data_IF_274399745246
#
_entry.id   IF_274399745246
#
_cell.length_a   1.000
_cell.length_b   1.000
_cell.length_c   1.000
_cell.angle_alpha   90.00
_cell.angle_beta   90.00
_cell.angle_gamma   90.00
#
_symmetry.space_group_name_H-M   'P 1'
#
loop_
_entity.id
_entity.type
_entity.pdbx_description
1 polymer ?
#
# COMPACT_ATOMS: atom_id res chain seq x y z
N UNK A 1 4.78 -12.65 29.78
CA UNK A 1 4.16 -11.48 29.13
C UNK A 1 3.55 -12.16 27.58
N UNK A 2 2.50 -12.20 27.17
CA UNK A 2 2.17 -13.02 26.42
C UNK A 2 1.09 -12.47 25.26
N UNK A 3 0.13 -11.90 26.30
CA UNK A 3 -1.30 -11.90 25.63
C UNK A 3 -1.05 -10.51 24.16
N UNK A 4 -0.15 -9.91 24.15
CA UNK A 4 -0.25 -9.17 22.93
C UNK A 4 -0.40 -9.73 21.64
N UNK A 5 0.52 -10.96 21.51
CA UNK A 5 0.86 -11.69 20.25
C UNK A 5 -0.97 -12.55 20.28
N UNK A 6 -1.39 -12.87 21.26
CA UNK A 6 -2.58 -13.82 21.14
C UNK A 6 -3.84 -12.80 20.10
N UNK A 7 -3.86 -11.21 20.38
CA UNK A 7 -4.69 -10.48 19.91
C UNK A 7 -4.23 -10.50 18.53
N UNK A 8 -3.11 -10.29 17.93
CA UNK A 8 -2.97 -9.78 16.78
C UNK A 8 -3.21 -10.91 15.71
N UNK A 9 -2.82 -12.17 16.01
CA UNK A 9 -3.40 -13.39 15.44
C UNK A 9 -4.80 -13.70 15.02
N UNK A 10 -5.89 -13.28 16.07
CA UNK A 10 -6.71 -13.13 15.46
C UNK A 10 -7.89 -11.86 15.06
N UNK A 11 -7.02 -10.94 14.70
CA UNK A 11 -7.54 -9.70 14.05
C UNK A 11 -6.46 -9.67 12.82
N UNK A 12 -5.87 -10.32 12.29
CA UNK A 12 -4.79 -10.06 11.37
C UNK A 12 -5.71 -10.59 9.72
N UNK A 13 -6.06 -11.69 10.04
CA UNK A 13 -7.27 -12.16 9.04
C UNK A 13 -8.31 -11.05 8.37
N UNK A 14 -8.93 -10.95 9.42
CA UNK A 14 -9.62 -9.85 9.36
C UNK A 14 -9.74 -8.71 9.06
N UNK A 15 -8.33 -8.08 9.61
CA UNK A 15 -7.67 -6.58 8.90
C UNK A 15 -7.35 -7.12 7.06
N UNK A 16 -6.58 -7.78 6.83
CA UNK A 16 -5.62 -8.37 5.38
C UNK A 16 -7.05 -8.41 4.31
N UNK A 17 -8.40 -8.87 5.18
CA UNK A 17 -9.63 -9.54 3.80
C UNK A 17 -10.37 -7.52 3.94
N UNK A 18 -10.33 -7.34 4.87
CA UNK A 18 -10.66 -5.84 5.07
C UNK A 18 -10.12 -4.87 4.04
N UNK A 19 -9.00 -4.48 4.28
CA UNK A 19 -7.76 -4.28 2.94
C UNK A 19 -8.08 -4.95 1.44
N UNK A 20 -8.44 -5.97 1.57
CA UNK A 20 -8.27 -6.50 0.50
C UNK A 20 -10.13 -5.66 -0.66
N UNK A 21 -10.89 -5.63 0.28
CA UNK A 21 -12.46 -5.19 0.19
C UNK A 21 -12.14 -3.48 -0.06
N UNK A 22 -11.72 -2.91 0.71
CA UNK A 22 -11.53 -1.25 0.84
C UNK A 22 -10.47 -1.00 -0.72
N UNK A 23 -9.27 -1.85 -0.71
CA UNK A 23 -8.87 -1.06 -2.28
C UNK A 23 -9.75 -1.99 -3.16
N UNK A 24 -10.24 -2.82 -3.77
CA UNK A 24 -11.69 -3.77 -4.51
C UNK A 24 -12.54 -2.15 -4.79
N UNK A 25 -13.25 -1.62 -3.70
CA UNK A 25 -14.29 -0.54 -3.97
C UNK A 25 -13.53 0.56 -4.50
N UNK A 26 -12.14 0.44 -3.61
CA UNK A 26 -11.25 2.17 -4.81
C UNK A 26 -11.01 2.11 -6.18
N UNK A 27 -10.52 0.39 -6.48
CA UNK A 27 -10.29 0.25 -8.26
C UNK A 27 -12.09 0.50 -8.97
N UNK A 28 -13.68 0.44 -8.05
CA UNK A 28 -14.14 0.32 -8.55
C UNK A 28 -15.13 1.84 -8.76
N UNK A 29 -14.73 2.40 -7.56
CA UNK A 29 -14.77 4.07 -8.06
C UNK A 29 -14.04 4.87 -8.59
N UNK A 30 -12.74 4.20 -8.54
CA UNK A 30 -11.51 5.01 -9.13
C UNK A 30 -11.63 4.52 -10.51
N UNK A 31 -12.04 3.60 -11.22
CA UNK A 31 -12.08 3.23 -12.73
C UNK A 31 -13.35 3.75 -12.79
N UNK A 32 -14.54 3.95 -12.42
CA UNK A 32 -15.90 4.31 -12.53
C UNK A 32 -15.88 5.93 -12.61
N UNK A 33 -14.59 6.94 -11.83
CA UNK A 33 -15.37 8.12 -11.40
C UNK A 33 -13.80 8.80 -11.86
N UNK A 34 -12.75 8.33 -11.38
CA UNK A 34 -11.25 9.07 -11.58
C UNK A 34 -10.65 8.80 -13.00
N UNK A 35 -10.97 7.60 -13.38
CA UNK A 35 -10.15 7.29 -15.24
C UNK A 35 -10.62 8.12 -16.18
N UNK A 36 -11.82 8.81 -16.72
CA UNK A 36 -12.74 9.61 -17.07
C UNK A 36 -12.20 11.07 -16.99
N UNK A 37 -11.78 11.67 -16.03
CA UNK A 37 -10.95 12.86 -15.53
C UNK A 37 -9.20 12.49 -16.20
N UNK A 38 -8.99 11.19 -16.16
CA UNK A 38 -7.86 11.62 -16.77
C UNK A 38 -7.49 11.61 -19.11
N UNK A 39 -8.98 12.22 -19.05
CA UNK A 39 -9.29 12.34 -20.71
C UNK A 39 -9.81 13.52 -21.05
N UNK A 40 -9.70 13.56 -22.21
CA UNK A 40 -10.23 14.75 -23.03
C UNK A 40 -9.84 16.21 -22.67
N UNK A 41 -10.44 16.92 -22.51
CA UNK A 41 -10.31 18.85 -23.05
C UNK A 41 -10.32 18.95 -21.21
N UNK A 42 -9.04 20.05 -21.11
CA UNK A 42 -9.69 20.50 -19.86
C UNK A 42 -11.04 21.02 -19.39
N UNK A 43 -12.10 21.59 -20.42
CA UNK A 43 -13.23 21.91 -19.90
C UNK A 43 -14.45 21.19 -19.67
N UNK A 44 -14.40 20.05 -20.65
CA UNK A 44 -15.07 18.13 -20.84
C UNK A 44 -14.77 18.34 -18.98
N UNK A 45 -13.33 17.60 -18.76
CA UNK A 45 -13.04 17.42 -17.37
C UNK A 45 -13.81 18.46 -16.15
N UNK A 46 -13.46 19.33 -16.04
CA UNK A 46 -14.04 20.24 -14.93
C UNK A 46 -15.25 20.10 -14.91
N UNK A 47 -15.79 20.46 -16.16
CA UNK A 47 -17.71 19.83 -16.17
C UNK A 47 -18.10 18.63 -15.43
N UNK A 48 -17.41 17.14 -15.85
CA UNK A 48 -17.48 16.52 -15.88
C UNK A 48 -17.22 16.48 -13.69
N UNK A 49 -16.16 17.11 -13.27
CA UNK A 49 -16.10 16.88 -11.68
C UNK A 49 -17.33 17.43 -11.28
N UNK A 50 -17.77 18.96 -11.75
CA UNK A 50 -18.81 19.57 -11.09
C UNK A 50 -20.22 18.60 -11.28
N UNK A 51 -20.36 17.88 -12.93
CA UNK A 51 -21.96 17.32 -12.81
C UNK A 51 -21.55 15.81 -11.75
N UNK A 52 -20.66 15.54 -11.67
CA UNK A 52 -20.27 14.02 -10.21
C UNK A 52 -19.97 14.65 -9.04
N UNK A 53 -19.24 15.68 -8.71
CA UNK A 53 -18.67 16.29 -7.45
C UNK A 53 -18.50 15.24 -6.59
N UNK A 54 -19.69 14.63 -6.02
CA UNK A 54 -20.13 13.50 -4.61
C UNK A 54 -19.40 12.08 -5.16
N UNK A 55 -19.15 12.04 -5.98
CA UNK A 55 -18.49 10.42 -6.57
C UNK A 55 -17.16 10.44 -6.92
N UNK A 56 -17.26 11.66 -7.07
CA UNK A 56 -15.41 12.11 -7.70
C UNK A 56 -14.65 12.12 -5.76
N UNK A 57 -15.39 13.03 -4.95
CA UNK A 57 -14.87 13.01 -3.61
C UNK A 57 -14.42 11.42 -2.99
N UNK A 58 -16.17 10.77 -3.35
CA UNK A 58 -16.06 9.83 -2.62
C UNK A 58 -15.34 8.76 -3.31
N UNK A 59 -14.58 8.50 -4.32
CA UNK A 59 -13.59 8.23 -5.15
C UNK A 59 -12.23 8.46 -4.26
N UNK A 60 -11.74 9.95 -4.47
CA UNK A 60 -10.92 10.19 -3.60
C UNK A 60 -10.59 10.21 -2.40
N UNK A 61 -11.70 9.82 -1.47
CA UNK A 61 -12.00 9.19 0.00
C UNK A 61 -11.29 8.17 -0.15
N UNK A 62 -11.91 6.82 -0.57
CA UNK A 62 -11.84 5.16 -0.89
C UNK A 62 -9.84 5.24 -0.82
N UNK A 63 -9.56 6.09 -1.88
CA UNK A 63 -7.83 6.05 -1.82
C UNK A 63 -7.59 6.54 -0.45
N UNK A 64 -7.76 7.35 0.26
CA UNK A 64 -7.23 7.63 1.60
C UNK A 64 -7.38 6.53 2.76
N UNK A 65 -9.17 5.83 2.46
CA UNK A 65 -9.11 4.84 3.49
C UNK A 65 -8.02 3.54 2.91
N UNK A 66 -7.87 3.23 1.64
CA UNK A 66 -7.53 2.25 1.05
C UNK A 66 -5.63 2.43 1.88
N UNK A 67 -5.13 3.66 1.58
CA UNK A 67 -3.76 3.67 1.84
C UNK A 67 -3.75 3.71 3.56
N UNK A 68 -4.83 4.17 4.35
CA UNK A 68 -4.62 3.96 5.38
C UNK A 68 -4.52 2.45 5.98
N UNK A 69 -5.39 1.82 5.31
CA UNK A 69 -5.31 -0.10 5.58
C UNK A 69 -4.23 -0.48 5.50
N UNK A 70 -3.64 -0.07 4.27
CA UNK A 70 -2.44 -0.55 3.75
C UNK A 70 -1.08 -0.41 4.67
N UNK A 71 -1.58 0.73 5.33
CA UNK A 71 -0.57 1.44 6.17
C UNK A 71 -0.44 0.51 7.67
N UNK A 72 -1.67 0.08 8.23
CA UNK A 72 -2.03 -0.88 8.89
C UNK A 72 -1.50 -2.52 8.66
N UNK A 73 -1.76 -2.80 7.47
CA UNK A 73 -0.82 -4.05 7.24
C UNK A 73 0.84 -4.10 7.31
N UNK A 74 1.07 -3.16 6.82
CA UNK A 74 2.74 -3.08 6.96
C UNK A 74 3.02 -2.57 8.71
N UNK A 75 2.51 -2.01 9.37
CA UNK A 75 2.70 -2.20 10.70
C UNK A 75 2.55 -3.69 11.43
N UNK A 76 1.40 -4.37 10.65
CA UNK A 76 1.62 -6.15 11.24
C UNK A 76 2.51 -6.63 10.90
N UNK A 77 2.69 -6.68 9.35
CA UNK A 77 4.21 -7.03 8.89
C UNK A 77 5.05 -6.75 9.45
N UNK A 78 5.56 -6.02 9.82
CA UNK A 78 6.69 -5.50 10.96
C UNK A 78 6.77 -6.22 12.07
N UNK A 79 5.91 -6.26 12.53
CA UNK A 79 5.80 -7.30 14.09
C UNK A 79 5.96 -8.59 13.74
N UNK A 80 5.35 -9.20 12.46
CA UNK A 80 5.49 -10.57 12.46
C UNK A 80 6.69 -11.27 11.33
N UNK A 81 7.33 -10.66 10.78
CA UNK A 81 8.35 -10.79 9.90
C UNK A 81 9.65 -11.06 11.10
N UNK A 82 10.47 -11.68 10.41
CA UNK A 82 11.88 -11.98 10.88
C UNK A 82 12.71 -10.89 12.14
N UNK A 83 12.61 -10.90 13.56
CA UNK A 83 12.99 -10.01 14.21
C UNK A 83 14.23 -9.55 13.85
N UNK A 84 15.49 -10.15 13.27
CA UNK A 84 16.86 -9.90 12.80
C UNK A 84 16.61 -8.76 11.77
N UNK A 85 15.73 -8.39 10.82
CA UNK A 85 15.51 -7.48 10.33
C UNK A 85 14.70 -6.19 10.61
N UNK A 86 14.07 -6.48 11.98
CA UNK A 86 13.41 -4.95 12.67
C UNK A 86 14.26 -3.16 12.00
N UNK A 87 15.29 -2.90 12.47
CA UNK A 87 15.80 -2.01 12.22
C UNK A 87 15.45 -1.58 10.90
N UNK A 88 16.45 -2.07 9.75
CA UNK A 88 15.43 -2.22 8.30
C UNK A 88 14.14 -2.34 7.71
N UNK A 89 13.28 -3.00 8.55
CA UNK A 89 11.74 -2.73 8.17
C UNK A 89 10.87 -1.53 8.82
N UNK A 90 11.37 -0.87 10.02
CA UNK A 90 11.21 0.08 10.60
C UNK A 90 11.36 1.30 9.73
N UNK A 91 12.74 1.69 9.15
CA UNK A 91 13.02 2.01 8.10
C UNK A 91 12.23 2.42 6.80
N UNK A 92 12.02 1.13 5.98
CA UNK A 92 10.83 0.39 5.38
C UNK A 92 9.07 1.18 5.24
N UNK A 93 9.02 1.50 6.83
CA UNK A 93 7.98 1.72 7.32
C UNK A 93 7.77 3.04 7.31
N UNK A 94 9.16 3.93 7.57
CA UNK A 94 9.05 5.32 7.64
C UNK A 94 9.02 5.44 6.12
N UNK A 95 9.67 5.32 5.50
CA UNK A 95 9.30 5.47 3.72
C UNK A 95 8.12 5.08 3.44
N UNK A 96 7.63 3.85 3.91
CA UNK A 96 5.92 4.32 3.44
C UNK A 96 4.92 5.27 4.20
N UNK A 97 5.24 5.68 5.06
CA UNK A 97 4.58 6.74 5.81
C UNK A 97 4.60 8.32 4.96
N UNK A 98 6.35 8.27 4.56
CA UNK A 98 6.14 9.40 3.87
C UNK A 98 5.38 9.64 2.37
N UNK A 99 5.32 8.40 2.26
CA UNK A 99 4.57 7.98 0.56
C UNK A 99 2.92 8.37 0.60
N UNK A 100 2.39 7.43 2.06
CA UNK A 100 0.85 7.50 2.88
C UNK A 100 0.99 8.94 2.23
N UNK A 101 1.75 9.94 3.44
CA UNK A 101 1.21 11.42 3.87
C UNK A 101 1.06 12.20 2.57
N UNK A 102 2.07 11.41 1.53
CA UNK A 102 1.95 12.67 0.50
C UNK A 102 0.62 11.85 -0.56
N UNK A 103 0.13 11.10 -0.52
CA UNK A 103 -0.60 10.60 -1.29
C UNK A 103 -1.98 10.66 -1.03
N UNK A 104 -2.28 10.69 0.88
CA UNK A 104 -3.53 11.68 1.28
C UNK A 104 -3.20 12.81 0.93
N UNK A 105 -2.05 14.03 0.93
CA UNK A 105 -2.73 15.69 1.34
C UNK A 105 -2.84 15.73 -0.06
N UNK A 106 -2.17 14.23 -1.19
CA UNK A 106 -2.65 14.94 -2.75
C UNK A 106 -4.33 14.53 -2.88
N UNK A 107 -4.85 13.38 -1.94
CA UNK A 107 -6.50 13.18 -2.39
C UNK A 107 -7.00 14.21 -1.46
N UNK A 108 -6.69 14.77 -0.50
CA UNK A 108 -7.21 16.20 0.22
C UNK A 108 -7.52 17.21 -0.75
N UNK A 109 -6.24 17.42 -1.51
CA UNK A 109 -5.96 18.16 -2.00
C UNK A 109 -7.08 18.15 -3.05
N UNK A 110 -7.04 16.89 -3.74
CA UNK A 110 -8.35 16.68 -5.17
C UNK A 110 -9.63 16.90 -4.67
N UNK A 111 -9.90 16.77 -3.32
CA UNK A 111 -11.51 16.62 -2.65
C UNK A 111 -11.51 17.70 -2.58
N UNK A 112 -10.95 18.81 -1.72
CA UNK A 112 -11.70 20.58 -1.92
C UNK A 112 -11.07 21.89 -2.56
N UNK A 113 -9.72 21.12 -3.04
CA UNK A 113 -9.36 22.69 -3.95
C UNK A 113 -9.24 22.41 -5.56
N UNK A 114 -9.73 21.13 -5.77
CA UNK A 114 -10.68 20.96 -7.44
C UNK A 114 -11.49 21.03 -7.87
N UNK A 115 -12.77 20.48 -7.33
CA UNK A 115 -14.22 20.78 -7.01
C UNK A 115 -14.16 22.58 -7.19
N UNK A 116 -13.75 23.12 -6.02
CA UNK A 116 -13.95 24.85 -5.89
C UNK A 116 -13.10 25.49 -7.63
N UNK A 117 -11.80 25.12 -8.29
CA UNK A 117 -11.39 25.07 -9.27
C UNK A 117 -12.09 25.18 -10.61
N UNK A 118 -12.99 23.66 -10.53
CA UNK A 118 -13.63 23.55 -11.81
C UNK A 118 -14.67 24.56 -11.67
N UNK A 119 -15.51 24.44 -10.44
CA UNK A 119 -17.15 26.13 -10.65
C UNK A 119 -16.21 27.23 -11.39
N UNK A 120 -14.76 27.75 -10.69
CA UNK A 120 -14.41 28.88 -11.04
C UNK A 120 -14.21 29.32 -12.59
N UNK A 121 -13.60 28.16 -13.36
CA UNK A 121 -13.33 27.97 -14.44
C UNK A 121 -14.57 27.82 -15.26
N UNK A 122 -15.03 27.24 -14.94
CA UNK A 122 -16.66 27.32 -15.78
C UNK A 122 -17.04 28.73 -15.71
N UNK A 123 -17.29 29.27 -14.40
CA UNK A 123 -17.77 30.64 -14.29
C UNK A 123 -17.29 31.68 -15.29
N UNK A 124 -15.64 31.64 -15.15
CA UNK A 124 -14.52 32.83 -16.09
C UNK A 124 -13.76 31.97 -16.39
N UNK A 125 -13.55 31.44 -17.20
CA UNK A 125 -12.52 30.85 -17.96
C UNK A 125 -11.51 32.16 -18.90
N UNK A 126 -10.27 31.87 -18.26
CA UNK A 126 -9.38 32.84 -18.89
C UNK A 126 -8.20 31.72 -18.79
N UNK A 127 -7.29 32.62 -19.97
CA UNK A 127 -6.13 31.63 -20.07
C UNK A 127 -5.16 31.04 -18.80
N UNK A 128 -4.44 32.41 -18.21
CA UNK A 128 -3.77 32.10 -16.70
C UNK A 128 -4.41 30.93 -16.06
N UNK A 129 -5.93 31.16 -15.92
CA UNK A 129 -6.38 30.04 -15.07
C UNK A 129 -6.11 28.73 -15.76
N UNK A 130 -6.74 28.79 -16.30
CA UNK A 130 -6.47 27.19 -17.26
C UNK A 130 -5.24 26.32 -17.18
N UNK A 131 -4.41 27.47 -17.44
CA UNK A 131 -2.54 27.14 -17.21
C UNK A 131 -1.84 27.20 -15.67
N UNK A 132 -2.77 27.80 -15.15
CA UNK A 132 -2.59 27.52 -13.58
C UNK A 132 -2.76 26.21 -13.08
N UNK A 133 -4.34 25.70 -13.82
CA UNK A 133 -4.58 24.68 -13.51
C UNK A 133 -3.78 23.33 -14.14
N UNK A 134 -3.43 23.53 -15.05
CA UNK A 134 -2.78 22.61 -15.45
C UNK A 134 -1.48 22.42 -15.22
N UNK A 135 -0.54 23.42 -14.71
CA UNK A 135 0.49 23.59 -13.56
C UNK A 135 1.03 22.74 -12.33
N UNK A 136 -0.88 23.00 -11.67
CA UNK A 136 -0.84 22.21 -10.38
C UNK A 136 -1.35 21.10 -10.76
N UNK A 137 -2.11 20.57 -11.29
CA UNK A 137 -2.13 18.94 -12.14
C UNK A 137 -1.12 18.61 -12.16
N UNK A 138 -0.16 18.96 -13.03
CA UNK A 138 1.49 18.37 -13.39
C UNK A 138 2.23 18.71 -11.75
N UNK A 139 2.27 19.34 -10.97
CA UNK A 139 2.82 19.22 -10.14
C UNK A 139 2.84 18.19 -8.85
N UNK A 140 0.86 17.91 -9.20
CA UNK A 140 0.48 17.24 -8.49
C UNK A 140 0.75 15.47 -8.68
N UNK A 141 0.74 15.56 -9.94
CA UNK A 141 1.00 14.32 -10.48
C UNK A 141 2.44 13.71 -10.46
N UNK A 142 3.39 14.62 -10.35
CA UNK A 142 4.85 14.42 -9.80
C UNK A 142 4.90 13.91 -8.45
N UNK A 143 4.50 14.57 -7.49
CA UNK A 143 4.05 14.29 -6.41
C UNK A 143 3.74 13.22 -5.94
N UNK A 144 2.64 12.61 -6.04
CA UNK A 144 2.19 11.78 -6.07
C UNK A 144 2.42 10.50 -6.43
N UNK A 145 2.39 10.36 -8.36
CA UNK A 145 2.68 9.35 -8.73
C UNK A 145 3.99 9.15 -8.75
N UNK A 146 4.95 10.13 -8.94
CA UNK A 146 6.14 9.95 -9.15
C UNK A 146 6.64 9.69 -7.68
N UNK A 147 6.84 10.53 -6.99
CA UNK A 147 7.13 10.83 -5.44
C UNK A 147 6.64 9.76 -4.44
N UNK A 148 5.33 9.55 -4.33
CA UNK A 148 4.67 8.58 -3.70
C UNK A 148 4.86 7.50 -3.91
N UNK A 149 4.56 7.25 -5.39
CA UNK A 149 4.95 5.69 -5.69
C UNK A 149 6.37 4.72 -5.34
N UNK A 150 7.23 5.75 -5.70
CA UNK A 150 8.66 5.13 -5.32
C UNK A 150 8.63 5.09 -3.73
N UNK A 151 8.32 5.74 -2.95
CA UNK A 151 7.70 5.66 -1.59
C UNK A 151 7.55 3.98 -1.48
N UNK A 152 6.45 3.67 -1.68
CA UNK A 152 5.30 3.06 -1.55
C UNK A 152 5.98 1.49 -2.43
N UNK A 153 6.85 1.72 -3.83
CA UNK A 153 7.44 0.14 -4.19
C UNK A 153 8.56 0.19 -3.16
N UNK A 154 9.78 1.07 -3.26
CA UNK A 154 10.80 0.80 -2.46
C UNK A 154 10.37 0.17 -1.46
N UNK A 155 9.10 0.97 -0.74
CA UNK A 155 8.99 0.33 1.14
C UNK A 155 8.70 -1.53 0.96
N UNK A 156 7.77 -1.75 -0.24
CA UNK A 156 7.07 -2.77 -0.14
C UNK A 156 8.05 -4.13 -0.75
N UNK A 157 9.34 -3.61 -1.95
CA UNK A 157 10.10 -4.17 -2.27
C UNK A 157 11.17 -4.67 -1.36
N UNK A 158 11.34 -3.87 0.01
CA UNK A 158 12.47 -4.35 1.29
C UNK A 158 11.72 -4.89 2.20
N UNK A 159 10.24 -4.47 2.41
CA UNK A 159 9.27 -5.59 3.06
C UNK A 159 9.25 -7.42 2.38
N UNK A 160 9.05 -7.04 0.96
CA UNK A 160 9.07 -8.79 0.16
C UNK A 160 10.42 -9.61 0.08
N UNK A 161 11.77 -8.26 0.28
CA UNK A 161 13.08 -9.30 0.55
C UNK A 161 13.18 -9.95 2.07
N UNK A 162 12.07 -9.00 2.97
CA UNK A 162 12.45 -9.80 4.32
C UNK A 162 11.35 -11.22 4.20
N UNK A 163 10.60 -11.28 3.55
CA UNK A 163 9.29 -11.83 3.32
C UNK A 163 9.94 -13.75 2.98
N UNK A 164 11.32 -13.12 1.92
CA UNK A 164 11.91 -14.08 1.09
C UNK A 164 13.14 -14.39 2.31
N UNK A 165 13.40 -14.14 3.65
CA UNK A 165 14.12 -14.83 4.28
C UNK A 165 13.53 -14.99 5.68
N UNK A 166 12.06 -15.30 5.68
CA UNK A 166 11.49 -15.51 6.66
C UNK A 166 10.69 -17.02 6.20
N UNK A 167 11.16 -18.22 7.15
CA UNK A 167 10.57 -19.56 7.11
C UNK A 167 9.16 -19.49 7.02
N UNK A 168 8.33 -18.68 8.04
CA UNK A 168 6.61 -18.70 7.75
C UNK A 168 5.93 -18.37 6.48
N UNK A 169 7.03 -17.54 5.54
CA UNK A 169 5.97 -17.11 4.21
C UNK A 169 6.47 -17.86 3.15
N UNK A 170 5.27 -18.56 2.24
CA UNK A 170 5.71 -19.28 1.03
C UNK A 170 6.07 -18.14 -0.23
N UNK A 171 7.03 -18.78 -0.55
CA UNK A 171 8.23 -18.21 -1.85
C UNK A 171 6.95 -17.99 -3.18
N UNK A 172 5.43 -18.18 -2.97
CA UNK A 172 4.78 -17.88 -4.06
C UNK A 172 4.31 -16.69 -3.55
N UNK A 173 3.61 -16.23 -2.19
CA UNK A 173 2.91 -15.04 -1.65
C UNK A 173 4.51 -13.61 -1.73
N UNK A 174 5.69 -14.45 -1.58
CA UNK A 174 7.05 -13.48 -1.66
C UNK A 174 6.90 -13.00 -3.32
N UNK A 175 7.18 -13.76 -4.28
CA UNK A 175 6.85 -13.92 -5.70
C UNK A 175 6.02 -12.48 -6.17
N UNK A 176 4.72 -12.89 -5.59
CA UNK A 176 3.58 -12.10 -5.87
C UNK A 176 4.11 -10.26 -5.47
N UNK A 177 4.36 -10.40 -4.60
CA UNK A 177 4.70 -9.35 -3.76
C UNK A 177 5.51 -8.64 -4.12
N UNK A 178 6.93 -9.31 -4.90
CA UNK A 178 8.07 -8.65 -5.91
C UNK A 178 7.32 -8.33 -7.31
N UNK A 179 6.45 -8.67 -7.88
CA UNK A 179 5.85 -8.08 -8.60
C UNK A 179 5.05 -6.96 -8.99
N UNK A 180 4.49 -7.14 -7.75
CA UNK A 180 3.19 -6.01 -7.35
C UNK A 180 4.08 -4.59 -7.22
N UNK A 181 5.18 -4.72 -6.14
CA UNK A 181 5.57 -3.61 -6.01
C UNK A 181 6.77 -3.21 -7.24
N UNK A 182 7.19 -4.07 -8.01
CA UNK A 182 8.13 -4.07 -9.34
C UNK A 182 7.10 -3.09 -10.07
N UNK A 183 5.90 -3.57 -10.82
CA UNK A 183 4.70 -2.79 -11.09
C UNK A 183 4.85 -1.47 -10.74
N UNK A 184 4.31 -1.04 -9.20
CA UNK A 184 4.29 0.43 -8.91
C UNK A 184 5.51 1.03 -9.20
N UNK A 185 6.68 0.55 -8.73
CA UNK A 185 8.32 1.14 -9.53
C UNK A 185 7.63 1.59 -10.95
N UNK A 186 7.61 0.51 -11.57
CA UNK A 186 7.72 0.83 -13.16
C UNK A 186 6.73 1.80 -13.34
N UNK A 187 5.62 1.52 -12.95
CA UNK A 187 4.44 2.81 -12.82
C UNK A 187 5.03 4.10 -12.55
N UNK A 188 5.65 4.57 -11.52
CA UNK A 188 6.01 5.71 -10.90
C UNK A 188 7.23 6.21 -12.39
N UNK A 189 7.91 5.48 -12.80
CA UNK A 189 8.79 5.94 -13.73
C UNK A 189 8.31 6.45 -15.31
N UNK A 190 6.67 5.62 -15.34
CA UNK A 190 6.30 5.64 -16.70
C UNK A 190 5.29 6.75 -16.26
N UNK A 191 4.51 7.18 -15.38
CA UNK A 191 3.60 8.67 -15.29
C UNK A 191 4.66 10.14 -15.45
N UNK A 192 5.88 9.54 -14.87
CA UNK A 192 6.89 10.88 -15.66
C UNK A 192 6.66 11.63 -17.12
N UNK A 193 6.21 10.37 -17.82
CA UNK A 193 6.12 10.57 -19.53
C UNK A 193 4.76 10.29 -19.74
N UNK A 194 3.86 9.66 -19.41
CA UNK A 194 2.36 9.45 -19.22
C UNK A 194 1.68 9.73 -18.43
N UNK A 195 1.88 11.54 -18.16
CA UNK A 195 1.08 12.09 -16.98
C UNK A 195 -0.69 11.67 -17.12
N UNK A 196 -1.65 11.63 -18.40
CA UNK A 196 -3.50 11.17 -18.75
C UNK A 196 -3.36 9.86 -18.06
N UNK A 197 -2.12 8.80 -18.08
CA UNK A 197 -2.06 7.63 -17.53
C UNK A 197 -2.47 7.34 -16.20
N UNK A 198 -1.83 8.39 -14.99
CA UNK A 198 -2.08 8.36 -13.82
C UNK A 198 -2.60 7.40 -13.06
N UNK A 199 -4.26 8.04 -13.23
CA UNK A 199 -5.58 7.02 -12.99
C UNK A 199 -5.26 5.71 -13.21
N UNK A 200 -5.19 5.35 -14.34
CA UNK A 200 -4.95 4.29 -14.74
C UNK A 200 -3.94 3.36 -14.04
N UNK A 201 -3.11 3.71 -13.80
CA UNK A 201 -1.45 2.96 -13.39
C UNK A 201 -1.62 2.96 -11.50
N UNK A 202 -2.43 4.08 -10.91
CA UNK A 202 -3.05 4.36 -9.91
C UNK A 202 -3.90 2.60 -9.58
N UNK A 203 -5.14 2.67 -10.10
CA UNK A 203 -6.13 1.65 -10.27
C UNK A 203 -5.68 0.35 -10.01
N UNK A 204 -4.79 0.34 -11.81
CA UNK A 204 -3.90 -1.15 -11.41
C UNK A 204 -3.37 -1.98 -10.67
N UNK A 205 -2.49 -0.43 -9.97
CA UNK A 205 -1.92 -1.19 -8.55
C UNK A 205 -2.43 -1.62 -7.61
N UNK A 206 -4.03 -0.83 -7.18
CA UNK A 206 -4.63 -1.39 -6.19
C UNK A 206 -4.98 -2.21 -6.36
N UNK A 207 -5.85 -2.71 -7.80
CA UNK A 207 -6.04 -4.03 -8.21
C UNK A 207 -5.34 -5.36 -8.03
N UNK A 208 -3.86 -5.05 -8.59
CA UNK A 208 -3.23 -6.04 -7.83
C UNK A 208 -2.72 -6.35 -6.78
N UNK A 209 -2.59 -5.70 -6.20
CA UNK A 209 -2.89 -5.61 -4.50
C UNK A 209 -3.89 -6.40 -3.48
N UNK A 210 -5.50 -6.54 -4.44
CA UNK A 210 -6.58 -7.24 -4.00
C UNK A 210 -6.31 -8.79 -3.69
N UNK A 211 -5.22 -9.42 -4.88
CA UNK A 211 -5.15 -10.70 -4.78
C UNK A 211 -4.10 -10.88 -3.68
N UNK A 212 -3.07 -9.99 -3.52
CA UNK A 212 -2.21 -10.26 -2.72
C UNK A 212 -2.29 -10.01 -0.55
N UNK A 213 -3.26 -8.95 -0.77
CA UNK A 213 -4.08 -9.11 0.67
C UNK A 213 -5.33 -10.04 0.96
N UNK A 214 -5.82 -10.86 -0.04
CA UNK A 214 -6.56 -11.99 -0.22
C UNK A 214 -6.15 -13.11 0.54
N UNK A 215 -4.39 -13.54 -0.38
CA UNK A 215 -3.97 -14.32 -0.12
C UNK A 215 -3.31 -13.97 1.38
N UNK A 216 -2.49 -13.30 1.76
CA UNK A 216 -2.34 -12.64 2.76
C UNK A 216 -2.92 -13.04 4.25
N UNK A 217 -4.08 -12.30 4.04
CA UNK A 217 -4.91 -13.14 5.00
C UNK A 217 -5.84 -14.08 5.37
N UNK A 218 -5.61 -15.39 4.26
CA UNK A 218 -5.40 -16.65 4.61
C UNK A 218 -4.03 -17.44 5.32
N UNK A 219 -3.52 -16.77 5.29
CA UNK A 219 -2.19 -17.29 6.55
C UNK A 219 -2.73 -17.14 7.63
N UNK A 220 -2.58 -18.17 7.85
CA UNK A 220 -2.34 -17.81 10.16
C UNK A 220 -0.90 -18.34 10.69
N UNK A 221 -0.35 -17.27 10.97
CA UNK A 221 0.68 -17.56 11.74
C UNK A 221 0.78 -18.10 12.58
N UNK A 222 1.52 -19.80 12.07
CA UNK A 222 1.72 -20.75 13.68
C UNK A 222 2.82 -20.91 13.99
N UNK A 223 3.40 -20.31 14.86
CA UNK A 223 4.84 -20.65 15.70
C UNK A 223 5.27 -22.24 15.67
N UNK A 224 4.66 -22.91 15.10
CA UNK A 224 4.81 -24.31 15.75
C UNK A 224 6.13 -25.01 15.11
N UNK A 225 7.03 -24.29 14.82
CA UNK A 225 8.39 -24.45 14.29
C UNK A 225 9.21 -24.06 15.23
N UNK A 226 9.34 -23.20 15.87
CA UNK A 226 10.42 -23.01 17.17
C UNK A 226 10.49 -23.91 18.08
N UNK A 227 9.23 -24.62 18.75
CA UNK A 227 9.40 -25.61 19.51
C UNK A 227 9.97 -27.01 19.11
N UNK A 228 9.99 -27.28 18.21
CA UNK A 228 10.46 -28.31 17.66
C UNK A 228 12.18 -28.40 17.92
N UNK A 229 12.72 -27.06 17.70
CA UNK A 229 14.29 -27.32 18.02
C UNK A 229 14.34 -27.06 19.49
N UNK A 230 13.56 -26.32 19.88
CA UNK A 230 13.84 -26.21 21.21
C UNK A 230 13.27 -27.44 22.29
N UNK A 231 13.13 -28.51 21.45
CA UNK A 231 12.61 -30.08 22.51
C UNK A 231 14.01 -30.74 21.88
N UNK A 232 14.55 -30.53 20.63
CA UNK A 232 15.60 -31.46 20.69
C UNK A 232 16.92 -30.81 21.00
N UNK A 233 17.08 -29.57 21.67
CA UNK A 233 18.01 -28.99 22.60
C UNK A 233 18.28 -29.45 23.71
N UNK A 234 16.74 -29.58 24.37
CA UNK A 234 15.99 -30.34 25.90
C UNK A 234 16.50 -31.46 25.91
N UNK A 235 16.45 -32.43 24.93
CA UNK A 235 16.49 -33.43 24.97
C UNK A 235 17.78 -34.48 24.84
N UNK A 236 19.06 -33.58 24.29
CA UNK A 236 20.14 -33.36 24.15
C UNK A 236 21.29 -33.45 25.33
N UNK A 237 20.38 -32.32 26.26
CA UNK A 237 21.73 -31.65 27.76
C UNK A 237 21.11 -32.84 28.44
N UNK A 238 20.21 -33.61 28.38
CA UNK A 238 19.90 -34.62 29.89
C UNK A 238 21.00 -35.97 29.68
N UNK A 239 21.43 -36.35 28.83
CA UNK A 239 22.28 -37.06 28.61
C UNK A 239 24.14 -37.29 28.84
N UNK A 240 24.28 -35.94 29.26
CA UNK A 240 25.90 -36.25 28.92
C UNK A 240 26.24 -35.62 30.59
N UNK A 241 25.50 -35.45 31.61
CA UNK A 241 26.28 -35.55 33.12
C UNK A 241 26.04 -36.51 33.84
N UNK A 242 26.39 -38.02 33.46
CA UNK A 242 26.62 -39.11 34.25
C UNK A 242 27.99 -39.64 33.86
N UNK A 243 29.20 -39.61 34.01
CA UNK A 243 30.06 -40.76 34.12
C UNK A 243 30.58 -40.30 35.39
N UNK A 244 30.17 -41.29 36.27
CA UNK A 244 30.76 -42.03 37.78
C UNK A 244 31.94 -41.66 37.61
N UNK A 245 32.51 -40.71 38.85
CA UNK A 245 34.21 -41.23 39.43
C UNK A 245 34.06 -42.58 40.25
N UNK A 246 33.99 -43.42 39.71
CA UNK A 246 34.71 -44.87 40.42
C UNK A 246 35.38 -45.73 39.11
N UNK A 247 36.73 -45.93 39.08
CA UNK A 247 37.79 -47.42 38.99
C UNK A 247 38.11 -47.37 37.79
#
# INVERSE_FOLDING_TARGET
MDSGHLRIRFWYPWLAKSAAAINLTAVVLSFLFLVRIGHGSLGERMSYIVSNETAVIWSWGSGILATTTMTGIFCVLLLVLDQRYRAILQMALMIWITGAATGILHDLIQMTVIPALSQLFLQVPTENLAQTIIQWEKLLVRWAGVFGFTCYAISGLIYTAVMFRTNHFPDRLARYSFGVWTFLLLSAVLVRWLTPFFPWMTTLSLLALVPWFWQLGRYRFSRRKYDKWGSWFRGGISNILYCDETG
#
